data_IF_511095145251
#
_entry.id   IF_511095145251
#
_cell.length_a   1.000
_cell.length_b   1.000
_cell.length_c   1.000
_cell.angle_alpha   90.00
_cell.angle_beta   90.00
_cell.angle_gamma   90.00
#
_symmetry.space_group_name_H-M   'P 1'
#
loop_
_entity.id
_entity.type
_entity.pdbx_description
1 polymer ?
#
# COMPACT_ATOMS: atom_id res chain seq x y z
N UNK A 1 -16.29 -18.80 5.27
CA UNK A 1 -16.30 -17.31 4.94
C UNK A 1 -15.78 -17.28 3.59
N UNK A 2 -16.24 -15.99 3.25
CA UNK A 2 -15.67 -15.89 2.25
C UNK A 2 -15.30 -14.29 2.01
N UNK A 3 -13.65 -14.22 1.57
CA UNK A 3 -13.07 -13.09 1.36
C UNK A 3 -12.70 -12.93 -0.96
N UNK A 4 -12.14 -11.19 -0.72
CA UNK A 4 -12.18 -10.92 -1.73
C UNK A 4 -10.28 -11.37 -1.75
N UNK A 5 -10.10 -12.06 -3.14
CA UNK A 5 -8.24 -12.10 -3.32
C UNK A 5 -8.04 -11.47 -4.48
N UNK A 6 -6.83 -10.67 -4.09
CA UNK A 6 -6.36 -10.12 -5.77
C UNK A 6 -5.06 -9.88 -4.90
N UNK A 7 -4.10 -9.73 -6.34
CA UNK A 7 -2.52 -9.98 -6.87
C UNK A 7 -2.20 -7.81 -6.77
N UNK A 8 -1.85 -7.36 -5.67
CA UNK A 8 -1.16 -5.94 -5.72
C UNK A 8 0.32 -6.15 -5.89
N UNK A 9 0.98 -5.23 -7.25
CA UNK A 9 1.84 -5.22 -7.70
C UNK A 9 2.39 -3.79 -8.31
N UNK A 10 3.76 -3.91 -8.93
CA UNK A 10 4.50 -2.63 -8.97
C UNK A 10 5.56 -2.39 -9.30
N UNK A 11 6.37 -2.01 -10.53
CA UNK A 11 7.46 -1.90 -10.62
C UNK A 11 8.46 -1.44 -9.45
N UNK A 12 7.80 -0.44 -8.52
CA UNK A 12 8.46 0.04 -8.04
C UNK A 12 7.24 0.59 -6.53
N UNK A 13 7.30 0.74 -5.39
CA UNK A 13 6.68 1.38 -4.31
C UNK A 13 7.42 2.21 -3.48
N UNK A 14 6.96 2.71 -2.55
CA UNK A 14 7.85 4.04 -1.19
C UNK A 14 6.56 4.48 -0.08
N UNK A 15 6.94 3.27 0.57
CA UNK A 15 5.94 3.44 1.95
C UNK A 15 7.55 4.40 2.81
N UNK A 16 7.01 5.59 2.82
CA UNK A 16 7.94 6.55 3.48
C UNK A 16 8.04 6.38 5.13
N UNK A 17 9.00 6.29 5.66
CA UNK A 17 9.25 5.82 7.24
C UNK A 17 8.82 7.05 7.98
N UNK A 18 8.77 7.66 8.53
CA UNK A 18 8.26 8.98 9.46
C UNK A 18 9.70 9.09 10.54
N UNK A 19 10.33 8.77 10.13
CA UNK A 19 12.34 9.10 11.02
C UNK A 19 12.21 10.03 10.15
N UNK A 20 12.51 11.25 10.73
CA UNK A 20 13.67 12.73 10.08
C UNK A 20 14.54 12.12 9.68
N UNK A 21 14.91 12.46 8.37
CA UNK A 21 15.96 12.20 7.97
C UNK A 21 16.85 13.15 6.84
N UNK A 22 18.01 14.53 6.94
CA UNK A 22 17.34 15.23 5.97
C UNK A 22 18.15 14.92 4.53
N UNK A 23 19.21 13.53 4.59
CA UNK A 23 19.70 13.24 3.27
C UNK A 23 19.59 12.24 2.44
N UNK A 24 18.65 11.58 3.42
CA UNK A 24 18.17 10.07 2.94
C UNK A 24 16.67 9.63 3.66
N UNK A 25 15.56 9.36 2.59
CA UNK A 25 14.25 8.78 2.84
C UNK A 25 14.09 7.02 2.40
N UNK A 26 14.03 6.42 3.79
CA UNK A 26 13.58 4.81 3.86
C UNK A 26 12.18 4.98 3.45
N UNK A 27 12.14 3.55 2.80
CA UNK A 27 11.06 3.05 3.00
C UNK A 27 10.77 1.50 4.19
N UNK A 28 9.40 1.37 4.53
CA UNK A 28 8.81 0.07 4.59
C UNK A 28 9.11 -1.00 4.06
N UNK A 29 9.89 -1.73 4.83
CA UNK A 29 9.69 -3.16 3.72
C UNK A 29 9.09 -4.07 3.12
N UNK A 30 7.35 -3.49 4.30
CA UNK A 30 6.34 -4.33 3.11
C UNK A 30 5.17 -3.25 2.91
N UNK A 31 4.40 -3.35 2.45
CA UNK A 31 2.94 -2.53 2.14
C UNK A 31 2.14 -2.56 3.45
N UNK A 32 2.12 -1.48 4.37
CA UNK A 32 1.51 -1.31 5.99
C UNK A 32 0.22 -1.16 5.56
N UNK A 33 -0.66 -1.34 6.52
CA UNK A 33 -1.90 -1.13 7.01
C UNK A 33 -2.75 0.15 6.47
N UNK A 34 -1.97 1.31 6.93
CA UNK A 34 -2.47 2.36 6.36
C UNK A 34 -2.55 3.11 5.10
N UNK A 35 -1.08 2.25 4.39
CA UNK A 35 -0.99 2.77 2.96
C UNK A 35 -1.93 1.45 2.05
N UNK A 36 -2.14 0.63 2.58
CA UNK A 36 -3.33 -0.24 1.93
C UNK A 36 -4.43 0.25 2.07
N UNK A 37 -4.94 0.57 2.94
CA UNK A 37 -6.22 1.26 3.00
C UNK A 37 -6.38 2.29 2.46
N UNK A 38 -5.35 3.25 2.37
CA UNK A 38 -5.26 4.34 0.99
C UNK A 38 -5.26 3.78 -0.08
N UNK A 39 -5.09 2.60 -0.78
CA UNK A 39 -4.98 2.68 -1.60
C UNK A 39 -6.54 1.75 -2.26
N UNK A 40 -7.15 0.96 -1.33
CA UNK A 40 -8.30 0.78 -1.46
C UNK A 40 -9.23 1.59 -1.23
N UNK A 41 -9.37 2.85 -0.52
CA UNK A 41 -10.07 3.84 -0.17
C UNK A 41 -9.73 4.82 -2.12
N UNK A 42 -8.53 5.11 -2.47
CA UNK A 42 -8.64 5.55 -3.80
C UNK A 42 -9.78 5.12 -5.03
N UNK A 43 -9.53 3.54 -5.10
CA UNK A 43 -10.51 2.86 -5.43
C UNK A 43 -12.15 3.11 -5.49
N UNK A 44 -12.66 3.06 -4.30
CA UNK A 44 -13.75 3.32 -3.63
C UNK A 44 -14.03 4.67 -3.90
N UNK A 45 -13.05 5.74 -4.32
CA UNK A 45 -13.57 7.55 -3.92
C UNK A 45 -13.40 7.89 -2.75
N UNK A 46 -12.90 7.48 -1.53
CA UNK A 46 -12.93 8.09 -0.50
C UNK A 46 -11.62 9.16 -0.35
N UNK A 47 -11.88 9.86 0.29
CA UNK A 47 -10.62 11.37 0.12
C UNK A 47 -10.00 11.64 1.39
N UNK A 48 -8.90 11.42 0.78
CA UNK A 48 -7.31 11.28 1.26
C UNK A 48 -7.69 12.68 2.55
N UNK A 49 -6.25 12.79 2.96
CA UNK A 49 -5.94 13.76 3.90
C UNK A 49 -6.20 15.23 3.17
N UNK A 50 -7.07 16.04 4.02
CA UNK A 50 -7.97 17.50 3.91
C UNK A 50 -7.52 18.06 5.07
N UNK A 51 -7.54 18.13 5.91
CA UNK A 51 -7.69 18.86 7.69
C UNK A 51 -6.83 18.45 8.41
N UNK A 52 -5.90 19.69 8.76
CA UNK A 52 -5.06 19.09 10.19
C UNK A 52 -5.91 18.66 11.25
N UNK A 53 -5.67 17.52 12.25
CA UNK A 53 -6.67 17.28 13.29
C UNK A 53 -7.46 16.42 13.17
N UNK A 54 -7.91 15.56 11.92
CA UNK A 54 -8.77 14.74 11.67
C UNK A 54 -8.25 13.91 10.37
N UNK A 55 -8.60 12.81 11.21
CA UNK A 55 -8.23 11.51 9.94
C UNK A 55 -9.21 11.22 8.77
N UNK A 56 -8.17 10.87 7.46
CA UNK A 56 -9.42 11.20 6.86
C UNK A 56 -9.87 10.11 6.61
N UNK A 57 -11.04 10.66 5.63
CA UNK A 57 -12.41 9.81 5.28
C UNK A 57 -12.28 8.04 4.83
N UNK A 58 -11.48 8.02 3.54
CA UNK A 58 -10.79 6.82 3.48
C UNK A 58 -10.11 6.16 4.97
N UNK A 59 -9.89 6.71 6.06
CA UNK A 59 -9.30 5.76 7.25
C UNK A 59 -10.42 5.59 8.15
N UNK A 60 -11.29 6.35 8.19
CA UNK A 60 -13.02 6.17 9.11
C UNK A 60 -13.46 5.23 8.60
N UNK A 61 -13.73 4.99 6.97
CA UNK A 61 -14.52 4.00 6.52
C UNK A 61 -14.17 2.64 6.67
N UNK A 62 -12.39 2.47 6.24
CA UNK A 62 -11.55 0.96 6.45
C UNK A 62 -11.40 0.86 7.69
N UNK A 63 -11.01 1.56 8.63
CA UNK A 63 -10.17 1.23 9.34
C UNK A 63 -10.42 -0.21 9.88
N UNK A 64 -11.31 -0.82 10.17
CA UNK A 64 -12.16 -1.67 10.67
C UNK A 64 -12.21 -3.14 9.71
N UNK A 65 -11.68 -2.79 8.69
CA UNK A 65 -11.59 -4.17 7.29
C UNK A 65 -10.48 -5.02 7.87
N UNK A 66 -11.17 -6.35 7.80
CA UNK A 66 -10.22 -7.20 8.30
C UNK A 66 -9.13 -7.81 6.70
N UNK A 67 -8.04 -7.62 6.41
CA UNK A 67 -7.09 -7.75 5.53
C UNK A 67 -6.13 -8.65 5.85
N UNK A 68 -5.43 -9.43 5.28
CA UNK A 68 -4.33 -10.16 5.17
C UNK A 68 -3.53 -9.77 3.73
N UNK A 69 -2.25 -9.64 4.18
CA UNK A 69 -0.89 -9.47 3.28
C UNK A 69 -0.23 -10.63 3.29
N UNK A 70 -0.01 -11.08 2.16
CA UNK A 70 1.27 -12.16 1.42
C UNK A 70 1.63 -12.24 0.78
N UNK A 71 3.71 -11.43 1.27
CA UNK A 71 4.27 -11.67 0.44
C UNK A 71 4.69 -12.93 -0.85
N UNK A 72 4.89 -12.29 -1.59
CA UNK A 72 4.90 -13.10 -2.67
C UNK A 72 6.17 -13.53 -3.35
N UNK A 73 7.21 -12.22 -3.38
CA UNK A 73 8.84 -12.39 -3.43
C UNK A 73 9.65 -13.58 -2.22
N UNK A 74 10.37 -13.97 -2.89
CA UNK A 74 11.15 -15.40 -2.24
C UNK A 74 11.73 -15.02 -0.88
N UNK A 75 11.11 -15.67 0.37
CA UNK A 75 11.10 -15.72 1.72
C UNK A 75 10.36 -14.75 2.16
N UNK A 76 9.64 -14.15 1.54
CA UNK A 76 8.82 -12.61 1.89
C UNK A 76 9.67 -11.03 1.90
N UNK A 77 10.59 -11.23 1.47
CA UNK A 77 11.84 -10.48 1.08
C UNK A 77 11.63 -9.49 -0.08
N UNK A 78 11.47 -7.99 -0.28
CA UNK A 78 11.82 -7.30 -1.50
C UNK A 78 12.74 -6.61 -1.43
N UNK A 79 13.06 -6.64 -2.45
CA UNK A 79 14.37 -5.94 -2.72
C UNK A 79 14.27 -4.26 -2.56
N UNK A 80 15.13 -3.64 -1.78
CA UNK A 80 15.28 -2.44 -2.01
C UNK A 80 16.60 -1.84 -2.99
N UNK A 81 15.89 -0.64 -3.74
CA UNK A 81 17.13 0.08 -4.56
C UNK A 81 17.04 1.43 -3.79
N UNK A 82 18.39 2.20 -4.21
CA UNK A 82 18.48 3.85 -3.72
C UNK A 82 18.47 4.32 -5.15
N UNK A 83 16.97 5.60 -4.92
CA UNK A 83 16.94 6.16 -5.95
C UNK A 83 17.72 7.69 -5.30
N UNK A 84 18.64 8.80 -6.32
CA UNK A 84 18.48 9.49 -6.42
C UNK A 84 17.86 10.48 -7.22
N UNK A 85 17.98 11.70 -7.16
CA UNK A 85 17.14 12.35 -8.35
C UNK A 85 16.66 14.21 -8.17
N UNK A 86 17.04 14.74 -9.28
CA UNK A 86 16.86 16.38 -8.33
C UNK A 86 15.21 16.83 -8.34
N UNK A 87 15.00 17.42 -7.68
CA UNK A 87 13.74 17.70 -7.10
C UNK A 87 13.19 19.40 -7.19
N UNK A 88 14.26 20.17 -7.78
CA UNK A 88 14.68 21.72 -7.57
C UNK A 88 13.57 22.39 -8.94
N UNK A 89 12.88 23.07 -7.91
CA UNK A 89 11.89 24.26 -8.99
C UNK A 89 12.70 24.81 -9.85
N UNK A 90 12.13 25.44 -10.94
CA UNK A 90 12.81 25.98 -12.08
C UNK A 90 13.55 27.23 -11.89
N UNK A 91 12.96 27.74 -10.92
CA UNK A 91 13.63 29.09 -11.17
C UNK A 91 15.15 29.17 -9.89
N UNK A 92 14.75 27.77 -8.86
CA UNK A 92 15.72 27.68 -7.81
C UNK A 92 16.58 26.82 -8.19
N UNK A 93 16.77 26.07 -9.97
CA UNK A 93 18.02 25.92 -10.29
C UNK A 93 18.67 26.67 -10.75
N UNK A 94 18.54 28.30 -10.99
CA UNK A 94 19.27 29.25 -11.39
C UNK A 94 20.09 29.68 -10.15
N UNK A 95 19.89 29.50 -9.27
CA UNK A 95 21.01 30.11 -7.66
C UNK A 95 21.66 29.01 -7.41
N UNK A 96 22.98 29.38 -7.09
CA UNK A 96 23.88 29.24 -6.53
C UNK A 96 23.82 27.87 -5.64
N UNK A 97 23.73 27.30 -5.37
CA UNK A 97 23.41 25.79 -4.36
C UNK A 97 21.83 25.63 -4.10
N UNK A 98 20.86 25.84 -5.38
CA UNK A 98 19.46 25.81 -5.68
C UNK A 98 19.02 24.79 -5.70
N UNK A 99 20.07 23.50 -5.73
CA UNK A 99 19.52 22.40 -6.17
C UNK A 99 19.24 21.42 -5.22
N UNK A 100 17.94 20.76 -5.36
CA UNK A 100 17.49 20.02 -4.16
C UNK A 100 17.69 18.40 -4.49
N UNK A 101 18.22 18.04 -4.22
CA UNK A 101 19.17 16.32 -4.79
C UNK A 101 18.15 15.67 -3.72
N UNK A 102 17.52 14.78 -4.04
CA UNK A 102 16.82 14.18 -2.63
C UNK A 102 17.62 12.34 -3.27
N UNK A 103 17.51 11.51 -2.18
CA UNK A 103 17.77 10.81 -1.98
C UNK A 103 16.66 9.65 -1.50
N UNK A 104 16.56 8.36 -2.01
CA UNK A 104 15.24 7.66 -1.51
C UNK A 104 15.43 6.08 -1.72
N UNK A 105 15.08 5.87 -0.59
CA UNK A 105 15.13 4.04 -1.03
C UNK A 105 13.45 3.66 -1.35
N UNK A 106 13.54 3.09 -2.46
CA UNK A 106 12.55 2.43 -2.95
C UNK A 106 12.32 0.54 -2.75
N UNK A 107 11.01 -0.13 -2.57
CA UNK A 107 10.47 -1.59 -3.14
C UNK A 107 11.01 -1.55 -4.77
N UNK A 108 11.53 -2.79 -4.89
CA UNK A 108 11.50 -2.72 -6.56
C UNK A 108 10.92 -4.38 -6.65
N UNK A 109 9.84 -4.25 -7.80
CA UNK A 109 8.81 -5.30 -8.14
C UNK A 109 8.25 -6.20 -7.02
N UNK A 110 7.54 -5.68 -6.04
CA UNK A 110 7.04 -5.75 -5.20
C UNK A 110 5.87 -6.43 -5.63
N UNK A 111 5.64 -7.16 -4.82
CA UNK A 111 4.50 -8.68 -5.09
C UNK A 111 3.62 -8.85 -4.11
N UNK A 112 2.50 -8.66 -3.41
CA UNK A 112 1.38 -9.17 -2.79
C UNK A 112 0.33 -9.63 -2.92
N UNK A 113 -0.32 -10.91 -2.73
CA UNK A 113 -1.55 -11.44 -2.17
C UNK A 113 -2.09 -10.37 -1.44
N UNK A 114 -3.52 -9.99 -1.68
CA UNK A 114 -4.06 -8.85 -0.98
C UNK A 114 -5.70 -10.11 -0.29
N UNK A 115 -6.22 -9.81 0.52
CA UNK A 115 -7.23 -10.83 1.23
C UNK A 115 -7.98 -10.34 1.85
N UNK A 116 -8.83 -9.94 1.79
CA UNK A 116 -10.15 -8.89 2.14
C UNK A 116 -11.47 -9.57 2.80
N UNK A 117 -11.97 -9.92 3.90
CA UNK A 117 -13.12 -10.56 4.52
C UNK A 117 -13.88 -9.83 4.17
N UNK A 118 -15.33 -10.47 3.85
CA UNK A 118 -16.49 -10.16 3.07
C UNK A 118 -17.66 -10.22 4.45
N UNK A 119 -17.18 -9.31 5.21
CA UNK A 119 -17.63 -9.49 6.35
C UNK A 119 -18.50 -7.61 6.65
N UNK A 120 -18.28 -6.93 5.67
CA UNK A 120 -18.93 -5.48 5.88
C UNK A 120 -19.52 -4.82 4.59
N UNK A 121 -20.13 -3.91 4.90
CA UNK A 121 -20.63 -3.15 3.32
C UNK A 121 -19.42 -2.60 2.53
N UNK A 122 -18.30 -1.85 3.46
CA UNK A 122 -17.15 -1.42 3.23
C UNK A 122 -16.58 -2.32 1.82
N UNK A 123 -16.37 -3.82 3.12
CA UNK A 123 -15.67 -4.90 1.89
C UNK A 123 -16.52 -5.42 0.68
N UNK A 124 -17.85 -4.97 0.30
CA UNK A 124 -18.75 -5.69 -0.40
C UNK A 124 -18.33 -4.49 -1.73
N UNK A 125 -18.43 -3.10 -1.55
CA UNK A 125 -18.14 -2.29 -2.30
C UNK A 125 -16.64 -1.69 -2.76
N UNK A 126 -15.42 -2.79 -1.81
CA UNK A 126 -14.17 -2.71 -2.61
C UNK A 126 -14.57 -3.81 -3.44
N UNK A 127 -14.91 -4.84 -2.95
CA UNK A 127 -14.92 -6.12 -4.11
C UNK A 127 -15.69 -6.01 -5.47
N UNK A 128 -16.63 -5.61 -5.46
CA UNK A 128 -17.70 -5.18 -6.63
C UNK A 128 -16.83 -4.02 -7.61
N UNK A 129 -16.03 -3.08 -7.27
CA UNK A 129 -15.04 -2.28 -8.08
C UNK A 129 -13.83 -2.97 -8.06
N UNK A 130 -13.16 -3.75 -7.85
CA UNK A 130 -11.85 -4.48 -7.85
C UNK A 130 -12.02 -5.50 -8.94
N UNK A 131 -13.51 -6.63 -8.59
CA UNK A 131 -13.88 -7.07 -9.75
C UNK A 131 -14.26 -6.80 -11.09
N UNK A 132 -15.16 -5.75 -11.19
CA UNK A 132 -15.31 -5.13 -12.03
C UNK A 132 -13.65 -3.86 -12.88
N UNK A 133 -12.94 -4.12 -12.05
CA UNK A 133 -11.88 -3.90 -12.78
C UNK A 133 -12.05 -1.92 -12.91
N UNK A 134 -12.78 -1.85 -11.69
CA UNK A 134 -12.79 -0.12 -11.88
C UNK A 134 -12.28 0.92 -10.51
N UNK A 135 -12.00 2.24 -10.37
CA UNK A 135 -11.27 2.62 -9.97
C UNK A 135 -12.29 4.13 -9.96
N UNK A 136 -12.46 4.72 -8.87
CA UNK A 136 -12.51 6.18 -8.63
C UNK A 136 -11.05 7.12 -8.96
N UNK A 137 -10.57 6.37 -8.41
CA UNK A 137 -8.85 7.45 -8.40
C UNK A 137 -7.90 6.24 -9.21
N UNK A 138 -7.05 6.65 -9.99
CA UNK A 138 -6.29 5.69 -9.72
C UNK A 138 -5.09 5.21 -8.65
N UNK A 139 -5.02 3.82 -8.48
CA UNK A 139 -4.62 3.62 -7.20
C UNK A 139 -2.55 3.64 -7.26
N UNK A 140 -1.91 4.42 -6.51
CA UNK A 140 -0.39 4.17 -6.59
C UNK A 140 0.13 3.70 -5.13
N UNK A 141 1.34 3.00 -4.94
CA UNK A 141 1.86 2.81 -3.73
C UNK A 141 2.95 3.62 -3.53
N UNK A 142 2.29 4.68 -3.05
CA UNK A 142 3.48 5.53 -1.86
C UNK A 142 3.77 6.78 -2.54
N UNK A 143 3.93 7.20 -3.79
CA UNK A 143 3.85 8.21 -4.70
C UNK A 143 3.04 8.22 -6.00
N UNK A 144 2.70 8.95 -6.34
CA UNK A 144 2.26 9.33 -7.75
C UNK A 144 2.86 8.52 -9.03
N UNK A 145 3.58 8.32 -9.30
CA UNK A 145 4.84 7.67 -10.02
C UNK A 145 4.93 5.99 -10.18
N UNK A 146 4.28 5.73 -8.76
CA UNK A 146 4.57 4.23 -8.60
C UNK A 146 3.27 3.85 -8.67
N UNK A 147 2.48 3.44 -10.00
CA UNK A 147 1.35 3.16 -9.99
C UNK A 147 1.43 1.50 -9.55
N UNK A 148 -0.04 1.30 -8.68
CA UNK A 148 -0.73 -0.05 -8.59
C UNK A 148 -0.99 -1.24 -9.56
N UNK A 149 -0.80 -1.73 -10.02
CA UNK A 149 -1.29 -2.61 -10.76
C UNK A 149 -2.06 -4.30 -10.19
N UNK A 150 -3.13 -4.27 -9.92
CA UNK A 150 -3.65 -5.04 -9.50
C UNK A 150 -4.71 -6.31 -10.45
N UNK A 151 -4.69 -7.39 -10.35
CA UNK A 151 -4.79 -8.50 -11.27
C UNK A 151 -5.18 -9.64 -10.06
N UNK A 152 -5.61 -10.77 -10.83
CA UNK A 152 -5.96 -11.90 -10.58
C UNK A 152 -7.00 -11.84 -9.32
N UNK A 153 -7.95 -11.01 -9.58
CA UNK A 153 -9.45 -10.81 -8.37
C UNK A 153 -10.18 -11.88 -8.58
N UNK A 154 -10.54 -12.39 -7.10
CA UNK A 154 -11.48 -13.17 -7.25
C UNK A 154 -12.14 -13.41 -5.87
N UNK A 155 -13.19 -14.32 -5.41
CA UNK A 155 -14.07 -14.21 -4.24
C UNK A 155 -13.50 -15.71 -4.11
N UNK A 156 -12.90 -15.96 -2.70
CA UNK A 156 -12.95 -17.37 -2.70
C UNK A 156 -12.77 -17.63 -0.99
N UNK A 157 -13.60 -18.82 -0.49
CA UNK A 157 -13.78 -19.49 0.46
C UNK A 157 -12.76 -19.38 1.43
N UNK A 158 -12.59 -19.32 2.28
CA UNK A 158 -11.88 -19.46 4.00
C UNK A 158 -12.56 -20.27 5.08
N UNK A 159 -11.58 -21.71 5.27
CA UNK A 159 -12.00 -22.17 6.66
C UNK A 159 -11.07 -22.04 7.82
N UNK A 160 -12.08 -21.91 8.71
CA UNK A 160 -11.47 -22.04 10.40
C UNK A 160 -10.88 -22.68 10.65
N UNK A 161 -9.06 -22.42 11.10
CA UNK A 161 -8.31 -23.33 11.33
C UNK A 161 -8.49 -23.39 12.75
N UNK A 162 -8.36 -24.58 13.06
CA UNK A 162 -8.59 -25.03 14.51
C UNK A 162 -7.22 -25.27 15.40
N UNK A 163 -6.56 -25.74 14.43
CA UNK A 163 -4.82 -26.15 14.78
C UNK A 163 -4.14 -25.53 15.80
N UNK A 164 -3.39 -26.47 16.84
CA UNK A 164 -2.13 -25.39 17.65
C UNK A 164 -1.10 -25.03 17.28
N UNK A 165 -0.65 -25.67 15.58
CA UNK A 165 0.66 -25.30 15.08
C UNK A 165 -0.09 -24.58 13.59
N UNK A 166 0.15 -23.51 13.59
CA UNK A 166 -0.30 -22.87 12.20
C UNK A 166 0.83 -22.03 11.55
N UNK A 167 1.87 -22.55 10.23
CA UNK A 167 2.25 -21.63 9.67
C UNK A 167 2.12 -20.47 9.03
N UNK A 168 2.17 -19.58 9.41
CA UNK A 168 1.43 -18.16 8.69
C UNK A 168 2.43 -17.52 7.74
N UNK A 169 2.03 -17.50 6.72
CA UNK A 169 2.55 -17.14 5.71
C UNK A 169 2.08 -15.47 4.75
N UNK A 170 1.37 -14.63 5.94
CA UNK A 170 0.94 -13.20 5.64
C UNK A 170 2.04 -12.95 6.53
N UNK A 171 1.79 -10.92 6.23
CA UNK A 171 2.42 -10.09 7.70
C UNK A 171 1.04 -10.33 8.81
N UNK A 172 1.61 -10.09 9.92
CA UNK A 172 0.92 -10.19 11.35
C UNK A 172 1.29 -8.96 12.23
N UNK A 173 0.68 -8.19 12.74
CA UNK A 173 1.22 -6.96 13.73
C UNK A 173 1.58 -7.95 15.15
N UNK A 174 3.26 -7.41 15.58
CA UNK A 174 3.24 -8.20 16.33
C UNK A 174 3.01 -7.39 17.91
N UNK A 175 2.57 -7.59 18.78
CA UNK A 175 2.32 -7.03 20.37
C UNK A 175 3.66 -6.77 20.80
N UNK A 176 3.85 -6.12 21.32
CA UNK A 176 4.97 -6.00 22.33
C UNK A 176 4.38 -6.26 23.50
#
# INVERSE_FOLDING_TARGET
MRALKFTLSGKNAFFKKPEVNAYFYFTYGQIHRVALLGILGAIVGYKGYGCTGTYPEFYEKLKDLKVSVVPRNSQGYIQKKVQMFNNTVGYASQELGGNLIVREQWLENPVWDIYILLDSREADKIAEMILDKKCVYIPYMGKNDHLADICAAKVVELDVVTCENVVLSCLYEKKD
#
